data_IF_415061712406
#
_entry.id   IF_415061712406
#
_cell.length_a   1.000
_cell.length_b   1.000
_cell.length_c   1.000
_cell.angle_alpha   90.00
_cell.angle_beta   90.00
_cell.angle_gamma   90.00
#
_symmetry.space_group_name_H-M   'P 1'
#
loop_
_entity.id
_entity.type
_entity.pdbx_description
1 polymer ?
#
# COMPACT_ATOMS: atom_id res chain seq x y z
N UNK A 1 -5.94 16.63 -34.98
CA UNK A 1 -5.22 16.51 -33.69
C UNK A 1 -4.00 16.29 -33.41
N UNK A 2 -3.15 17.12 -32.95
CA UNK A 2 -1.90 17.01 -32.30
C UNK A 2 -1.21 16.15 -31.14
N UNK A 3 -1.27 14.95 -30.73
CA UNK A 3 -1.35 14.02 -29.98
C UNK A 3 0.19 14.62 -29.53
N UNK A 4 -0.03 15.26 -28.11
CA UNK A 4 1.24 15.65 -27.44
C UNK A 4 2.64 14.74 -26.64
N UNK A 5 3.46 14.07 -26.89
CA UNK A 5 3.86 13.02 -26.23
C UNK A 5 4.29 13.56 -24.37
N UNK A 6 3.59 12.81 -23.57
CA UNK A 6 4.21 13.65 -22.15
C UNK A 6 5.71 12.28 -22.00
N UNK A 7 6.51 13.43 -21.38
CA UNK A 7 7.58 12.85 -20.87
C UNK A 7 7.84 12.51 -19.32
N UNK A 8 8.35 11.24 -18.82
CA UNK A 8 8.27 11.28 -17.49
C UNK A 8 9.67 12.42 -17.33
N UNK A 9 9.79 13.01 -16.38
CA UNK A 9 10.68 14.22 -16.13
C UNK A 9 11.61 13.73 -14.58
N UNK A 10 10.63 12.89 -14.24
CA UNK A 10 11.41 12.65 -12.60
C UNK A 10 10.79 11.35 -12.18
N UNK A 11 11.44 10.29 -11.78
CA UNK A 11 10.39 9.03 -11.11
C UNK A 11 11.27 8.57 -10.04
N UNK A 12 11.17 8.42 -8.58
CA UNK A 12 11.07 7.66 -7.73
C UNK A 12 10.25 6.40 -7.42
N UNK A 13 11.09 5.34 -6.65
CA UNK A 13 10.29 4.14 -6.39
C UNK A 13 11.00 3.92 -4.69
N UNK A 14 9.83 3.27 -4.21
CA UNK A 14 10.28 2.70 -2.53
C UNK A 14 9.45 1.00 -3.31
N UNK A 15 9.71 0.09 -2.16
CA UNK A 15 9.33 -1.15 -1.86
C UNK A 15 9.55 -0.94 -0.34
N UNK A 16 7.97 -2.05 0.11
CA UNK A 16 7.58 -1.47 1.75
C UNK A 16 7.49 -2.94 1.62
N UNK A 17 7.74 -3.63 2.84
CA UNK A 17 7.62 -5.06 3.27
C UNK A 17 6.81 -5.07 4.54
N UNK A 18 5.75 -6.09 4.67
CA UNK A 18 5.29 -6.09 6.30
C UNK A 18 4.76 -7.65 6.01
N UNK A 19 5.30 -8.28 7.04
CA UNK A 19 5.07 -9.71 7.72
C UNK A 19 3.79 -9.58 8.48
N UNK A 20 2.46 -10.17 7.72
CA UNK A 20 0.97 -10.42 8.77
C UNK A 20 1.25 -11.92 8.74
N UNK A 21 0.90 -11.78 10.51
CA UNK A 21 0.64 -13.16 11.30
C UNK A 21 -0.42 -14.06 11.59
N UNK A 22 -1.63 -14.63 10.84
CA UNK A 22 -2.90 -15.30 11.16
C UNK A 22 -2.71 -16.36 12.49
N UNK A 23 -3.76 -16.33 12.95
CA UNK A 23 -3.90 -17.53 13.99
C UNK A 23 -3.96 -18.84 13.17
N UNK A 24 -4.03 -20.17 13.86
CA UNK A 24 -4.58 -21.07 12.66
C UNK A 24 -5.91 -21.33 12.66
N UNK A 25 -6.30 -21.20 11.11
CA UNK A 25 -8.13 -21.30 10.93
C UNK A 25 -8.77 -22.21 10.55
N UNK A 26 -9.02 -22.69 10.83
CA UNK A 26 -10.57 -24.18 10.34
C UNK A 26 -10.88 -23.53 9.01
N UNK A 27 -11.18 -24.67 8.70
CA UNK A 27 -12.40 -24.60 7.20
C UNK A 27 -13.79 -24.07 6.74
N UNK A 28 -14.16 -24.04 8.36
CA UNK A 28 -15.50 -23.53 8.54
C UNK A 28 -15.07 -22.25 8.68
N UNK A 29 -14.46 -21.69 9.59
CA UNK A 29 -14.01 -20.03 9.64
C UNK A 29 -13.92 -19.42 7.85
N UNK A 30 -13.03 -20.07 7.20
CA UNK A 30 -12.31 -19.51 5.93
C UNK A 30 -13.81 -19.57 4.63
N UNK A 31 -14.60 -20.82 5.10
CA UNK A 31 -16.00 -20.69 4.37
C UNK A 31 -16.55 -19.48 5.07
N UNK A 32 -17.46 -19.81 6.13
CA UNK A 32 -17.88 -18.46 6.28
C UNK A 32 -17.08 -16.89 5.64
N UNK A 33 -16.44 -16.88 5.94
CA UNK A 33 -15.33 -15.59 5.94
C UNK A 33 -16.01 -15.50 3.87
N UNK A 34 -15.56 -16.59 3.30
CA UNK A 34 -15.96 -16.29 2.13
C UNK A 34 -17.37 -16.36 1.54
N UNK A 35 -18.39 -16.39 2.11
CA UNK A 35 -19.65 -16.37 2.25
C UNK A 35 -20.16 -14.90 2.69
N UNK A 36 -19.00 -14.32 3.12
CA UNK A 36 -19.23 -12.96 3.67
C UNK A 36 -19.28 -12.22 2.24
N UNK A 37 -18.50 -12.46 0.95
CA UNK A 37 -18.24 -11.41 -0.10
C UNK A 37 -17.13 -11.14 0.13
N UNK A 38 -16.68 -10.58 1.75
CA UNK A 38 -15.55 -9.64 1.52
C UNK A 38 -13.98 -9.91 1.32
N UNK A 39 -13.87 -11.03 0.92
CA UNK A 39 -12.47 -11.93 0.15
C UNK A 39 -12.50 -11.61 -1.02
N UNK A 40 -13.78 -11.51 -2.22
CA UNK A 40 -13.77 -11.59 -3.22
C UNK A 40 -12.87 -10.74 -4.35
N UNK A 41 -12.95 -9.68 -3.63
CA UNK A 41 -12.40 -8.63 -4.29
C UNK A 41 -10.70 -8.27 -3.93
N UNK A 42 -9.77 -9.30 -2.89
CA UNK A 42 -8.63 -8.62 -2.24
C UNK A 42 -7.82 -9.76 -2.49
N UNK A 43 -6.43 -9.50 -3.23
CA UNK A 43 -5.28 -10.21 -3.22
C UNK A 43 -5.30 -10.97 -1.82
N UNK A 44 -5.17 -12.42 -1.72
CA UNK A 44 -4.75 -13.28 -1.02
C UNK A 44 -6.09 -13.40 -0.19
N UNK A 45 -7.05 -12.81 -0.75
CA UNK A 45 -8.43 -13.58 -0.59
C UNK A 45 -8.87 -12.91 1.17
N UNK A 46 -8.27 -11.59 1.54
CA UNK A 46 -8.41 -11.15 3.07
C UNK A 46 -8.39 -9.56 2.77
N UNK A 47 -9.09 -8.82 4.27
CA UNK A 47 -9.27 -7.21 4.32
C UNK A 47 -9.11 -7.77 5.42
N UNK A 48 -7.56 -6.51 5.85
CA UNK A 48 -6.94 -5.50 7.02
C UNK A 48 -7.86 -5.03 7.83
N UNK A 49 -9.10 -4.36 6.97
CA UNK A 49 -9.55 -3.44 7.51
C UNK A 49 -11.20 -4.06 8.09
N UNK A 50 -11.27 -5.12 7.47
CA UNK A 50 -12.53 -5.99 7.60
C UNK A 50 -13.04 -6.86 8.54
N UNK A 51 -13.67 -8.11 8.19
CA UNK A 51 -13.69 -9.36 8.91
C UNK A 51 -12.52 -9.63 9.14
N UNK A 52 -11.47 -9.89 7.96
CA UNK A 52 -10.40 -10.75 8.16
C UNK A 52 -9.21 -10.35 9.44
N UNK A 53 -9.62 -9.27 9.56
CA UNK A 53 -8.56 -8.96 10.51
C UNK A 53 -8.85 -9.28 12.07
N UNK A 54 -10.20 -10.09 12.22
CA UNK A 54 -10.42 -11.06 13.27
C UNK A 54 -9.13 -11.41 13.72
N UNK A 55 -8.33 -12.27 12.74
CA UNK A 55 -7.56 -13.82 12.74
C UNK A 55 -6.20 -12.88 12.62
N UNK A 56 -5.93 -11.69 12.00
CA UNK A 56 -4.39 -11.46 12.65
C UNK A 56 -3.95 -11.28 13.74
N UNK A 57 -2.86 -12.10 14.40
CA UNK A 57 -1.90 -11.74 15.55
C UNK A 57 -1.18 -11.28 15.62
N UNK A 58 -0.75 -10.77 14.69
CA UNK A 58 0.89 -9.82 14.80
C UNK A 58 0.93 -9.08 13.27
N UNK A 59 1.16 -7.96 13.42
CA UNK A 59 1.91 -7.50 12.21
C UNK A 59 3.53 -6.99 12.50
N UNK A 60 4.55 -7.28 11.92
CA UNK A 60 5.55 -7.00 11.70
C UNK A 60 5.79 -6.29 10.17
N UNK A 61 6.14 -4.58 10.72
CA UNK A 61 6.31 -3.59 9.44
C UNK A 61 5.18 -2.59 9.92
N UNK A 62 4.57 -2.10 8.28
CA UNK A 62 3.68 -0.97 8.39
C UNK A 62 2.42 -1.73 8.02
N UNK A 63 0.98 -1.28 9.16
CA UNK A 63 -0.04 -1.30 8.85
C UNK A 63 -0.53 -0.62 7.71
N UNK A 64 -0.26 0.39 7.37
CA UNK A 64 -0.71 1.37 5.62
C UNK A 64 0.01 0.77 4.72
N UNK A 65 0.76 0.17 4.66
CA UNK A 65 1.79 -1.11 3.69
C UNK A 65 0.48 -2.04 3.55
N UNK A 66 -0.19 -2.90 4.63
CA UNK A 66 -0.73 -3.60 4.77
C UNK A 66 -2.28 -3.09 4.05
N UNK A 67 -2.01 -1.83 4.24
CA UNK A 67 -4.02 -1.45 3.46
C UNK A 67 -3.49 -1.35 2.47
N UNK A 68 -2.60 -0.99 1.67
CA UNK A 68 -2.22 -0.94 0.44
C UNK A 68 -1.31 0.52 0.18
N UNK A 69 -0.78 1.01 0.82
CA UNK A 69 -0.07 2.53 0.64
C UNK A 69 0.39 2.49 1.68
N UNK A 70 1.71 2.85 1.60
CA UNK A 70 3.28 2.79 2.61
C UNK A 70 3.33 4.45 2.94
N UNK A 71 2.31 5.18 4.04
CA UNK A 71 2.29 6.42 4.16
C UNK A 71 3.03 7.00 4.65
N UNK A 72 4.00 6.76 5.12
CA UNK A 72 5.23 7.22 6.11
C UNK A 72 6.67 7.38 4.86
N UNK A 73 6.58 6.64 4.30
CA UNK A 73 7.47 6.48 2.93
C UNK A 73 7.14 7.16 2.03
N UNK A 74 5.71 6.90 1.57
CA UNK A 74 5.09 7.68 0.19
C UNK A 74 5.44 9.10 0.26
N UNK A 75 4.98 9.89 1.81
CA UNK A 75 5.03 11.08 2.64
C UNK A 75 6.98 11.04 2.08
N UNK A 76 7.36 10.81 2.58
CA UNK A 76 9.04 10.78 2.62
C UNK A 76 9.74 11.13 0.95
N UNK A 77 8.62 10.37 0.17
CA UNK A 77 9.00 10.25 -1.50
C UNK A 77 8.51 11.81 -1.89
N UNK A 78 7.41 12.12 -1.73
CA UNK A 78 6.45 13.02 -2.08
C UNK A 78 7.29 14.40 -1.90
N UNK A 79 7.97 14.33 0.01
CA UNK A 79 8.72 15.28 0.18
C UNK A 79 9.96 15.48 -0.76
N UNK A 80 10.64 14.38 -1.03
CA UNK A 80 11.80 14.80 -1.52
C UNK A 80 12.10 15.07 -2.99
N UNK A 81 10.70 14.45 -4.03
CA UNK A 81 10.69 15.42 -5.10
C UNK A 81 10.02 16.73 -5.13
N UNK A 82 9.97 17.12 -4.03
CA UNK A 82 8.90 18.34 -3.79
C UNK A 82 9.84 19.28 -3.59
N UNK A 83 11.22 18.90 -2.35
CA UNK A 83 11.96 19.75 -2.14
C UNK A 83 13.41 19.77 -3.22
N UNK A 84 13.86 18.61 -3.77
CA UNK A 84 14.91 18.85 -4.77
C UNK A 84 14.48 20.19 -5.79
N UNK A 85 13.50 20.88 -5.68
CA UNK A 85 12.90 21.72 -7.13
C UNK A 85 13.94 23.28 -6.03
N UNK A 86 13.84 23.40 -5.13
CA UNK A 86 14.14 24.56 -4.57
C UNK A 86 15.87 25.28 -4.98
N UNK A 87 16.60 24.27 -5.59
CA UNK A 87 17.84 24.49 -6.29
C UNK A 87 17.87 25.63 -7.38
N UNK A 88 16.82 25.94 -8.01
CA UNK A 88 16.69 26.68 -8.96
C UNK A 88 16.62 28.53 -9.03
N UNK A 89 16.98 28.97 -8.08
CA UNK A 89 16.86 30.21 -7.94
C UNK A 89 18.57 30.75 -8.59
N UNK A 90 18.07 31.05 -10.26
CA UNK A 90 19.05 31.82 -10.93
C UNK A 90 19.24 32.67 -10.42
N UNK A 91 20.97 33.24 -9.51
CA UNK A 91 20.87 34.70 -8.91
C UNK A 91 22.00 35.38 -9.97
N UNK A 92 21.00 36.26 -10.45
CA UNK A 92 20.99 37.59 -11.35
C UNK A 92 22.20 38.03 -10.13
#
# INVERSE_FOLDING_TARGET
KRTQAFQIIDQQQITERTAVTFIPLTTEMMSNYWDSGEPADKAGGYGIQGLGAAWVSRINGSYTNVVGLPLAQTLALIKDMTEGSEDIVDPL
#
